data_IF_886035558038
#
_entry.id   IF_886035558038
#
_cell.length_a   1.000
_cell.length_b   1.000
_cell.length_c   1.000
_cell.angle_alpha   90.00
_cell.angle_beta   90.00
_cell.angle_gamma   90.00
#
_symmetry.space_group_name_H-M   'P 1'
#
loop_
_entity.id
_entity.type
_entity.pdbx_description
1 polymer ?
#
# COMPACT_ATOMS: atom_id res chain seq x y z
N UNK A 1 16.25 -2.22 1.69
CA UNK A 1 15.43 -1.24 1.20
C UNK A 1 15.63 -0.58 2.37
N UNK A 2 16.10 0.32 2.99
CA UNK A 2 16.18 1.12 4.24
C UNK A 2 14.49 2.33 4.57
N UNK A 3 14.43 2.35 5.16
CA UNK A 3 12.63 3.38 5.72
C UNK A 3 12.67 4.43 4.91
N UNK A 4 13.65 5.30 4.74
CA UNK A 4 13.98 6.53 3.99
C UNK A 4 13.84 6.45 2.66
N UNK A 5 14.53 5.36 2.09
CA UNK A 5 14.32 4.37 0.66
C UNK A 5 12.63 4.56 0.59
N UNK A 6 12.18 4.02 1.12
CA UNK A 6 10.71 3.36 1.02
C UNK A 6 9.98 4.28 0.91
N UNK A 7 9.88 5.60 2.33
CA UNK A 7 9.22 6.64 2.20
C UNK A 7 9.68 8.03 0.72
N UNK A 8 11.09 8.03 0.43
CA UNK A 8 10.99 8.51 -0.75
C UNK A 8 10.25 8.14 -1.77
N UNK A 9 10.43 6.65 -2.23
CA UNK A 9 9.26 6.22 -3.33
C UNK A 9 7.76 6.29 -2.97
N UNK A 10 7.34 6.64 -1.68
CA UNK A 10 6.37 6.77 -1.38
C UNK A 10 5.60 8.06 -2.15
N UNK A 11 6.78 9.05 -1.35
CA UNK A 11 6.32 10.53 -1.58
C UNK A 11 6.31 11.03 -3.48
N UNK A 12 6.84 9.82 -3.85
CA UNK A 12 7.43 10.37 -5.51
C UNK A 12 6.08 9.46 -6.30
N UNK A 13 5.62 8.63 -6.09
CA UNK A 13 4.60 7.85 -6.14
C UNK A 13 3.06 7.77 -6.06
N UNK A 14 3.02 8.78 -4.51
CA UNK A 14 1.25 8.90 -3.97
C UNK A 14 1.44 10.51 -3.78
N UNK A 15 1.80 11.40 -4.98
CA UNK A 15 1.75 12.74 -4.72
C UNK A 15 0.54 13.37 -5.01
N UNK A 16 0.30 14.31 -4.52
CA UNK A 16 -0.76 15.33 -4.36
C UNK A 16 -1.63 15.20 -5.44
N UNK A 17 -1.25 15.27 -6.94
CA UNK A 17 -2.05 14.70 -8.37
C UNK A 17 -2.35 13.39 -8.84
N UNK A 18 -2.27 12.53 -7.98
CA UNK A 18 -2.68 11.42 -7.81
C UNK A 18 -3.49 10.69 -6.64
N UNK A 19 -4.89 10.95 -6.49
CA UNK A 19 -5.80 10.62 -5.62
C UNK A 19 -5.16 8.98 -5.54
N UNK A 20 -5.14 8.38 -4.35
CA UNK A 20 -5.01 7.40 -3.32
C UNK A 20 -6.20 7.19 -2.61
N UNK A 21 -6.55 5.66 -2.47
CA UNK A 21 -7.91 5.49 -1.37
C UNK A 21 -7.31 3.92 -1.56
N UNK A 22 -7.53 3.47 -0.08
CA UNK A 22 -7.24 1.83 0.32
C UNK A 22 -7.93 1.87 1.21
N UNK A 23 -9.00 0.33 1.19
CA UNK A 23 -9.37 -0.04 2.02
C UNK A 23 -8.97 -1.69 2.71
N UNK A 24 -8.94 -1.55 3.83
CA UNK A 24 -8.34 -3.39 4.35
C UNK A 24 -9.37 -3.98 5.24
N UNK A 25 -9.47 -5.02 5.04
CA UNK A 25 -10.81 -5.71 5.53
C UNK A 25 -10.57 -7.56 5.85
N UNK A 26 -11.26 -7.84 6.64
CA UNK A 26 -11.00 -9.10 7.03
C UNK A 26 -9.69 -10.01 7.45
N UNK A 27 -9.79 -9.55 8.34
CA UNK A 27 -8.47 -9.25 9.33
C UNK A 27 -8.06 -10.94 9.80
N UNK A 28 -7.98 -11.45 9.82
CA UNK A 28 -6.97 -12.62 10.41
C UNK A 28 -5.50 -12.35 11.09
N UNK A 29 -5.68 -12.39 12.37
CA UNK A 29 -4.52 -11.98 13.27
C UNK A 29 -4.55 -13.65 14.08
N UNK A 30 -3.25 -13.06 14.13
CA UNK A 30 -2.46 -14.40 14.82
C UNK A 30 -1.28 -13.57 16.12
N UNK A 31 -1.58 -13.37 16.96
CA UNK A 31 -0.57 -13.05 18.17
C UNK A 31 0.00 -14.07 18.87
N UNK A 32 1.41 -13.95 19.00
CA UNK A 32 2.30 -14.64 19.67
C UNK A 32 3.34 -13.60 20.58
N UNK A 33 3.01 -13.02 22.20
CA UNK A 33 3.93 -12.76 22.82
C UNK A 33 4.11 -11.46 22.33
N UNK A 34 4.61 -11.48 22.02
CA UNK A 34 5.29 -9.47 21.18
C UNK A 34 5.55 -8.97 20.00
N UNK A 35 5.34 -10.50 19.42
CA UNK A 35 4.98 -10.40 17.97
C UNK A 35 3.57 -10.78 17.35
N UNK A 36 2.99 -10.10 15.94
CA UNK A 36 1.82 -10.97 15.45
C UNK A 36 1.52 -11.16 14.03
N UNK A 37 1.33 -11.74 13.68
CA UNK A 37 0.96 -12.44 11.94
C UNK A 37 -0.43 -11.49 11.24
N UNK A 38 -0.56 -10.94 10.45
CA UNK A 38 -1.73 -9.81 10.05
C UNK A 38 -2.25 -10.63 8.10
N UNK A 39 -2.94 -11.21 7.92
CA UNK A 39 -3.56 -11.55 6.67
C UNK A 39 -4.77 -11.15 6.62
N UNK A 40 -4.89 -9.52 6.10
CA UNK A 40 -6.12 -9.01 5.29
C UNK A 40 -6.61 -9.13 3.89
N UNK A 41 -7.58 -8.90 3.36
CA UNK A 41 -7.76 -7.88 2.04
C UNK A 41 -7.81 -6.87 1.95
N UNK A 42 -7.27 -6.32 0.66
CA UNK A 42 -6.93 -5.17 0.50
C UNK A 42 -7.69 -4.93 -0.83
N UNK A 43 -8.03 -3.77 -1.21
CA UNK A 43 -8.33 -2.98 -2.28
C UNK A 43 -7.67 -1.50 -2.29
N UNK A 44 -6.82 -1.20 -3.21
CA UNK A 44 -6.55 0.37 -3.86
C UNK A 44 -6.98 0.74 -4.96
N UNK A 45 -7.23 1.74 -5.14
CA UNK A 45 -7.21 2.93 -6.46
C UNK A 45 -5.99 4.08 -6.88
N UNK A 46 -5.47 3.84 -7.60
CA UNK A 46 -5.03 5.53 -7.73
C UNK A 46 -5.83 6.14 -8.99
N UNK A 47 -6.06 7.12 -8.63
CA UNK A 47 -6.32 8.33 -10.06
C UNK A 47 -5.62 9.37 -10.70
N UNK A 48 -5.26 9.63 -11.80
CA UNK A 48 -4.54 10.92 -11.79
C UNK A 48 -5.21 12.42 -12.18
N UNK A 49 -4.65 13.33 -11.79
CA UNK A 49 -5.25 14.36 -12.32
C UNK A 49 -5.50 14.18 -13.50
N UNK A 50 -6.91 15.16 -14.11
CA UNK A 50 -6.81 15.37 -15.77
C UNK A 50 -5.89 15.54 -16.24
N UNK A 51 -5.09 17.10 -16.20
CA UNK A 51 -3.99 17.09 -16.67
C UNK A 51 -2.91 16.43 -16.98
N UNK A 52 -2.58 14.88 -15.67
CA UNK A 52 -1.83 13.88 -16.43
C UNK A 52 -2.38 12.57 -17.02
N UNK A 53 -3.56 12.90 -17.58
CA UNK A 53 -4.00 11.95 -18.13
C UNK A 53 -5.14 11.24 -17.75
N UNK A 54 -5.69 11.66 -16.52
CA UNK A 54 -6.98 11.09 -16.06
C UNK A 54 -7.14 9.60 -15.69
N UNK A 55 -6.27 8.95 -16.03
CA UNK A 55 -6.03 7.53 -16.08
C UNK A 55 -6.41 7.10 -14.93
N UNK A 56 -7.21 5.54 -14.32
CA UNK A 56 -7.37 5.18 -13.03
C UNK A 56 -6.77 3.80 -12.96
N UNK A 57 -6.01 3.54 -12.18
CA UNK A 57 -5.80 2.17 -11.57
C UNK A 57 -6.03 1.32 -10.35
N UNK A 58 -6.97 -0.10 -10.72
CA UNK A 58 -7.10 -0.45 -9.40
C UNK A 58 -6.47 -1.82 -9.00
N UNK A 59 -6.59 -2.21 -7.73
CA UNK A 59 -6.03 -3.51 -7.51
C UNK A 59 -6.71 -4.13 -5.79
N UNK A 60 -7.04 -5.32 -6.37
CA UNK A 60 -7.16 -6.05 -5.02
C UNK A 60 -6.64 -7.59 -4.57
N UNK A 61 -6.54 -7.66 -3.64
CA UNK A 61 -5.39 -8.51 -3.02
C UNK A 61 -5.50 -8.86 -1.27
N UNK A 62 -4.27 -9.42 -1.37
CA UNK A 62 -4.14 -9.66 -0.19
C UNK A 62 -2.62 -9.01 0.45
N UNK A 63 -3.34 -8.48 2.02
CA UNK A 63 -1.97 -8.19 2.60
C UNK A 63 -1.23 -9.45 3.80
N UNK A 64 0.17 -9.44 4.23
CA UNK A 64 0.84 -9.96 4.49
C UNK A 64 1.24 -9.65 5.25
N UNK A 65 1.21 -9.04 7.15
CA UNK A 65 1.74 -8.08 7.66
C UNK A 65 2.54 -9.15 8.97
N UNK A 66 3.72 -8.84 9.31
CA UNK A 66 4.69 -8.89 10.40
C UNK A 66 4.60 -7.36 11.33
N UNK A 67 4.20 -7.50 12.76
CA UNK A 67 4.34 -6.42 13.78
C UNK A 67 5.29 -7.12 15.14
N UNK A 68 5.67 -6.13 15.57
CA UNK A 68 6.36 -6.34 16.55
C UNK A 68 5.84 -4.93 17.65
N UNK A 69 5.46 -5.38 18.75
CA UNK A 69 4.87 -4.53 19.92
C UNK A 69 6.07 -3.73 20.73
N UNK A 70 6.00 -2.84 20.58
CA UNK A 70 7.08 -1.77 21.12
C UNK A 70 6.64 -1.03 22.65
N UNK A 71 7.21 -0.19 23.19
CA UNK A 71 7.27 0.57 24.32
C UNK A 71 5.46 1.57 23.57
N UNK A 72 5.67 1.69 22.45
CA UNK A 72 4.46 2.72 22.18
C UNK A 72 3.07 2.39 21.61
N UNK A 73 3.27 0.96 21.38
CA UNK A 73 2.47 -0.17 20.80
C UNK A 73 2.70 -0.71 19.59
N UNK A 74 2.09 -1.43 18.95
CA UNK A 74 2.65 -2.19 17.67
C UNK A 74 2.78 -1.66 16.45
N UNK A 75 3.82 -1.69 16.15
CA UNK A 75 4.23 -1.57 14.76
C UNK A 75 4.77 -2.90 13.96
N UNK A 76 4.82 -2.34 12.45
CA UNK A 76 4.27 -3.22 11.22
C UNK A 76 6.36 -3.27 10.89
N UNK A 77 6.60 -4.60 11.05
CA UNK A 77 8.26 -5.06 10.86
C UNK A 77 8.38 -5.62 9.40
N UNK A 78 7.43 -5.92 9.28
CA UNK A 78 7.37 -6.64 7.55
C UNK A 78 6.07 -6.50 6.82
N UNK A 79 5.69 -5.92 5.29
CA UNK A 79 4.42 -6.03 4.60
C UNK A 79 4.65 -6.70 3.20
N UNK A 80 3.69 -7.54 2.69
CA UNK A 80 4.05 -7.99 1.28
C UNK A 80 2.61 -8.11 1.11
N UNK A 81 2.41 -7.55 0.08
CA UNK A 81 0.93 -7.18 -1.26
C UNK A 81 1.05 -8.58 -2.01
N UNK A 82 0.30 -9.51 -2.04
CA UNK A 82 -0.02 -10.39 -3.10
C UNK A 82 -1.35 -9.88 -3.79
N UNK A 83 -1.02 -8.98 -5.16
CA UNK A 83 -2.21 -8.40 -5.85
C UNK A 83 -2.79 -9.92 -7.01
N UNK A 84 -3.69 -10.08 -6.54
CA UNK A 84 -4.36 -11.21 -7.29
C UNK A 84 -5.14 -10.72 -8.53
N UNK A 85 -6.08 -9.30 -8.63
CA UNK A 85 -6.70 -8.85 -9.61
C UNK A 85 -6.26 -7.19 -10.05
N UNK A 86 -6.08 -6.75 -10.84
CA UNK A 86 -6.22 -5.51 -11.44
C UNK A 86 -6.80 -4.85 -12.50
N UNK A 87 -6.98 -3.76 -12.31
CA UNK A 87 -8.22 -2.82 -13.44
C UNK A 87 -7.81 -2.22 -14.02
N UNK A 88 -7.74 -1.26 -15.07
CA UNK A 88 -7.68 0.51 -15.73
C UNK A 88 -5.91 0.28 -15.96
N UNK A 89 -5.84 1.74 -15.81
CA UNK A 89 -4.65 2.15 -16.81
C UNK A 89 -3.00 1.77 -15.57
N UNK A 90 -2.16 0.98 -16.38
CA UNK A 90 -1.14 0.58 -15.67
C UNK A 90 0.02 1.91 -15.63
N UNK A 91 -0.64 2.81 -16.63
CA UNK A 91 0.26 4.22 -16.67
C UNK A 91 0.02 4.71 -15.26
N UNK A 92 -1.52 4.85 -15.04
CA UNK A 92 -1.61 5.82 -13.49
C UNK A 92 -0.93 4.69 -12.13
N UNK A 93 -0.70 3.28 -12.75
CA UNK A 93 0.15 2.37 -11.15
C UNK A 93 1.25 3.18 -11.22
N UNK A 94 1.78 3.23 -12.30
CA UNK A 94 3.38 3.59 -12.25
C UNK A 94 3.86 4.78 -12.38
N UNK A 95 3.10 5.99 -12.93
CA UNK A 95 3.05 7.24 -12.55
C UNK A 95 4.06 8.34 -11.11
N UNK A 96 4.55 8.71 -11.53
CA UNK A 96 5.70 9.72 -10.76
C UNK A 96 6.14 10.57 -11.19
N UNK A 97 5.66 12.11 -10.03
CA UNK A 97 6.04 12.98 -10.50
C UNK A 97 8.32 13.16 -10.42
N UNK A 98 8.39 13.73 -11.90
CA UNK A 98 10.05 13.68 -11.64
C UNK A 98 10.21 14.90 -10.65
N UNK A 99 11.33 14.61 -10.27
CA UNK A 99 12.17 15.31 -9.32
C UNK A 99 12.90 16.80 -9.46
#
# INVERSE_FOLDING_TARGET
MGADALVGGWRTGLHARKQSFHTVSNFAVTVDGAEAHVTTKGYSYNLLDAELGGGMFEVWGVYRLRLVRQAVGWKVTAFAFDAWHTRGDEAARTHRLEA
#
